data_IF_214309925126
#
_entry.id   IF_214309925126
#
_cell.length_a   1.000
_cell.length_b   1.000
_cell.length_c   1.000
_cell.angle_alpha   90.00
_cell.angle_beta   90.00
_cell.angle_gamma   90.00
#
_symmetry.space_group_name_H-M   'P 1'
#
loop_
_entity.id
_entity.type
_entity.pdbx_description
1 polymer ?
#
# COMPACT_ATOMS: atom_id res chain seq x y z
N UNK A 1 -54.65 -44.81 21.84
CA UNK A 1 -53.57 -45.79 21.42
C UNK A 1 -52.69 -45.20 20.34
N UNK A 2 -51.44 -45.31 20.91
CA UNK A 2 -50.11 -45.25 20.10
C UNK A 2 -50.55 -44.58 18.75
N UNK A 3 -48.99 -43.62 18.53
CA UNK A 3 -47.43 -43.48 19.13
C UNK A 3 -46.87 -42.07 18.21
N UNK A 4 -46.04 -41.49 18.43
CA UNK A 4 -45.61 -40.79 17.69
C UNK A 4 -44.88 -40.02 16.42
N UNK A 5 -43.61 -39.51 16.97
CA UNK A 5 -43.27 -38.41 15.84
C UNK A 5 -42.24 -38.45 14.78
N UNK A 6 -42.16 -37.79 13.48
CA UNK A 6 -41.00 -37.29 12.44
C UNK A 6 -39.96 -37.85 12.19
N UNK A 7 -39.21 -38.53 10.74
CA UNK A 7 -38.86 -36.95 10.13
C UNK A 7 -38.23 -37.22 8.82
N UNK A 8 -37.62 -36.26 8.31
CA UNK A 8 -36.96 -36.08 7.21
C UNK A 8 -37.10 -36.65 5.96
N UNK A 9 -37.68 -35.64 5.00
CA UNK A 9 -37.74 -35.77 3.53
C UNK A 9 -36.72 -35.05 2.58
N UNK A 10 -35.02 -34.71 3.29
CA UNK A 10 -33.88 -34.29 2.87
C UNK A 10 -33.78 -35.50 1.32
N UNK A 11 -34.33 -34.73 0.28
CA UNK A 11 -34.04 -35.30 -1.03
C UNK A 11 -33.18 -34.46 -1.56
N UNK A 12 -31.67 -34.38 -1.13
CA UNK A 12 -30.54 -34.53 -2.33
C UNK A 12 -30.94 -33.99 -3.46
N UNK A 13 -31.33 -33.10 -3.85
CA UNK A 13 -30.86 -32.47 -5.41
C UNK A 13 -29.65 -32.40 -5.99
N UNK A 14 -29.30 -33.81 -6.22
CA UNK A 14 -28.00 -33.74 -6.55
C UNK A 14 -27.38 -32.88 -7.69
N UNK A 15 -26.35 -32.13 -7.22
CA UNK A 15 -25.32 -31.60 -7.98
C UNK A 15 -25.05 -31.98 -8.98
N UNK A 16 -25.70 -31.85 -10.46
CA UNK A 16 -25.46 -31.93 -12.01
C UNK A 16 -24.18 -31.26 -12.18
N UNK A 17 -23.04 -32.03 -11.87
CA UNK A 17 -21.51 -31.75 -12.68
C UNK A 17 -21.56 -31.68 -13.71
N UNK A 18 -21.69 -30.68 -14.58
CA UNK A 18 -21.62 -30.36 -16.19
C UNK A 18 -19.66 -29.89 -16.36
N UNK A 19 -19.45 -31.26 -16.33
CA UNK A 19 -17.84 -31.09 -16.97
C UNK A 19 -17.89 -30.47 -18.26
N UNK A 20 -17.71 -29.34 -19.19
CA UNK A 20 -17.51 -29.45 -20.62
C UNK A 20 -15.93 -28.45 -20.59
N UNK A 21 -15.28 -28.89 -20.54
CA UNK A 21 -14.32 -28.58 -21.92
C UNK A 21 -13.51 -27.20 -21.92
N UNK A 22 -12.04 -27.32 -20.54
CA UNK A 22 -11.24 -26.88 -21.48
C UNK A 22 -10.96 -26.25 -22.96
N UNK A 23 -11.05 -24.75 -23.29
CA UNK A 23 -10.30 -23.97 -23.97
C UNK A 23 -9.18 -23.20 -23.68
N UNK A 24 -7.85 -23.67 -23.20
CA UNK A 24 -6.65 -22.52 -22.63
C UNK A 24 -6.49 -21.64 -24.33
N UNK A 25 -6.70 -20.87 -24.36
CA UNK A 25 -5.84 -19.73 -25.31
C UNK A 25 -4.86 -19.06 -24.05
N UNK A 26 -3.63 -20.03 -24.39
CA UNK A 26 -2.60 -19.15 -24.09
C UNK A 26 -1.85 -17.38 -25.08
N UNK A 27 -2.18 -16.45 -24.64
CA UNK A 27 -1.54 -14.95 -25.31
C UNK A 27 -0.07 -15.16 -24.23
N UNK A 28 1.21 -15.07 -24.89
CA UNK A 28 2.01 -15.20 -24.36
C UNK A 28 2.22 -13.81 -24.46
N UNK A 29 1.96 -13.09 -23.40
CA UNK A 29 2.79 -11.63 -23.64
C UNK A 29 4.05 -11.45 -23.24
N UNK A 30 5.09 -11.04 -24.51
CA UNK A 30 6.19 -10.96 -24.46
C UNK A 30 6.72 -10.13 -23.43
N UNK A 31 7.90 -10.70 -23.13
CA UNK A 31 8.98 -10.17 -21.94
C UNK A 31 9.24 -8.39 -22.22
N UNK A 32 8.90 -7.82 -21.19
CA UNK A 32 9.09 -6.19 -20.61
C UNK A 32 10.60 -6.83 -20.59
N UNK A 33 12.28 -6.67 -21.50
CA UNK A 33 13.20 -7.09 -20.84
C UNK A 33 13.50 -5.99 -20.43
N UNK A 34 13.38 -4.81 -19.55
CA UNK A 34 14.11 -3.73 -19.66
C UNK A 34 14.46 -3.41 -17.68
N UNK A 35 15.65 -3.74 -16.63
CA UNK A 35 16.41 -3.18 -15.94
C UNK A 35 15.99 -4.00 -14.40
N UNK A 36 16.18 -4.93 -14.71
CA UNK A 36 16.89 -5.76 -13.81
C UNK A 36 18.03 -6.51 -13.63
N UNK A 37 19.23 -5.76 -13.44
CA UNK A 37 20.58 -6.62 -13.41
C UNK A 37 21.23 -5.97 -12.00
N UNK A 38 21.27 -7.29 -11.32
CA UNK A 38 22.19 -7.78 -10.46
C UNK A 38 23.32 -7.89 -10.57
N UNK A 39 24.38 -7.46 -10.01
CA UNK A 39 25.73 -8.02 -9.54
C UNK A 39 26.87 -8.12 -10.90
N UNK A 40 28.17 -7.04 -10.89
CA UNK A 40 29.22 -7.53 -11.00
C UNK A 40 30.43 -7.55 -9.72
N UNK A 41 30.46 -8.72 -9.87
CA UNK A 41 31.70 -9.04 -8.80
C UNK A 41 32.69 -9.65 -10.08
N UNK A 42 34.31 -8.93 -9.43
CA UNK A 42 34.80 -8.47 -10.07
C UNK A 42 35.70 -10.59 -10.75
N UNK A 43 36.56 -10.00 -11.37
CA UNK A 43 38.07 -10.66 -11.53
C UNK A 43 38.90 -9.66 -13.00
N UNK A 44 40.23 -9.59 -12.48
CA UNK A 44 41.66 -8.81 -12.83
C UNK A 44 41.94 -9.30 -14.50
N UNK A 45 42.89 -8.38 -14.91
CA UNK A 45 44.11 -8.04 -14.53
C UNK A 45 44.96 -7.11 -15.89
N UNK A 46 45.68 -7.03 -15.41
CA UNK A 46 46.64 -5.33 -15.37
C UNK A 46 46.99 -4.89 -16.07
N UNK A 47 47.33 -3.14 -16.26
CA UNK A 47 48.73 -2.44 -16.91
C UNK A 47 48.62 -1.13 -16.60
N UNK A 48 49.71 -1.17 -15.82
CA UNK A 48 50.39 0.50 -16.65
C UNK A 48 50.03 1.68 -15.72
N UNK A 49 51.03 1.66 -15.23
CA UNK A 49 51.26 3.31 -14.07
C UNK A 49 52.12 3.96 -15.43
N UNK A 50 51.64 5.56 -15.70
CA UNK A 50 52.76 6.32 -15.07
C UNK A 50 52.56 7.98 -14.33
N UNK A 51 53.86 8.14 -13.33
CA UNK A 51 54.20 8.86 -12.56
C UNK A 51 53.71 10.05 -12.23
N UNK A 52 53.85 10.75 -11.00
CA UNK A 52 53.83 11.93 -10.14
C UNK A 52 53.61 13.01 -11.25
N UNK A 53 53.05 14.18 -10.79
CA UNK A 53 52.91 15.50 -10.66
C UNK A 53 52.09 16.42 -9.60
N UNK A 54 53.19 16.75 -8.61
CA UNK A 54 52.65 17.60 -7.28
C UNK A 54 52.15 18.69 -7.51
N UNK A 55 51.15 19.13 -7.00
CA UNK A 55 50.61 20.41 -6.91
C UNK A 55 49.00 19.97 -5.89
N UNK A 56 49.98 21.39 -5.02
CA UNK A 56 49.03 22.14 -3.69
C UNK A 56 47.71 21.84 -3.19
N UNK A 57 47.78 21.45 -1.92
CA UNK A 57 46.70 20.96 -0.87
C UNK A 57 45.86 21.94 -0.60
N UNK A 58 44.68 22.07 -1.28
CA UNK A 58 43.69 23.04 -0.53
C UNK A 58 43.08 22.72 0.83
N UNK A 59 43.61 23.55 2.12
CA UNK A 59 42.81 23.14 2.89
C UNK A 59 41.41 23.33 2.87
N UNK A 60 40.79 22.68 2.84
CA UNK A 60 39.09 22.58 2.71
C UNK A 60 38.96 22.74 4.28
N UNK A 61 37.99 23.86 4.45
CA UNK A 61 37.42 24.37 5.87
C UNK A 61 36.62 23.11 6.22
N UNK A 62 36.79 22.48 7.55
CA UNK A 62 36.16 21.34 7.98
C UNK A 62 34.42 22.46 7.85
N UNK A 63 33.50 21.43 7.00
CA UNK A 63 31.72 21.87 7.17
C UNK A 63 31.40 22.17 8.82
N UNK A 64 31.18 22.67 9.38
CA UNK A 64 30.27 23.14 10.89
C UNK A 64 29.34 22.85 10.23
N UNK A 65 28.90 21.62 10.52
CA UNK A 65 27.39 21.55 10.94
C UNK A 65 26.22 22.34 11.48
N UNK A 66 26.30 23.40 10.45
CA UNK A 66 24.94 24.55 10.90
C UNK A 66 23.72 23.81 11.05
N UNK A 67 23.62 23.05 12.50
CA UNK A 67 22.27 22.51 12.85
C UNK A 67 21.39 24.01 12.45
N UNK A 68 20.52 23.19 11.48
CA UNK A 68 19.43 23.70 11.27
C UNK A 68 18.51 23.16 13.09
N UNK A 69 17.74 23.91 13.58
CA UNK A 69 17.10 23.55 14.92
C UNK A 69 16.09 22.18 14.44
N UNK A 70 17.14 21.14 14.94
CA UNK A 70 16.20 19.60 14.72
C UNK A 70 14.80 19.93 15.38
N UNK A 71 13.66 20.08 14.57
CA UNK A 71 12.60 19.92 15.16
C UNK A 71 12.56 18.81 16.48
N UNK A 72 12.08 19.15 17.63
CA UNK A 72 12.30 18.53 18.68
C UNK A 72 10.91 17.27 18.08
N UNK A 73 11.18 16.12 17.58
CA UNK A 73 10.44 15.10 17.13
C UNK A 73 9.65 14.63 18.63
N UNK A 74 8.88 14.38 18.77
CA UNK A 74 8.15 14.04 20.08
C UNK A 74 8.62 12.70 19.91
N UNK A 75 8.51 12.17 21.15
CA UNK A 75 9.05 10.30 21.61
C UNK A 75 8.23 9.14 20.67
N UNK A 76 6.53 9.56 20.49
CA UNK A 76 6.07 8.64 19.67
C UNK A 76 5.87 9.08 18.17
N UNK A 77 6.67 9.91 17.92
CA UNK A 77 6.65 10.04 16.22
C UNK A 77 7.00 8.85 15.40
N UNK A 78 7.72 7.84 15.73
CA UNK A 78 7.95 7.50 14.90
C UNK A 78 7.19 5.87 14.88
N UNK A 79 6.84 5.51 16.18
CA UNK A 79 5.54 4.91 16.46
C UNK A 79 4.15 5.24 16.02
N UNK A 80 3.70 6.21 16.07
CA UNK A 80 2.32 6.64 15.04
C UNK A 80 2.70 6.44 13.73
N UNK A 81 3.68 6.54 12.85
CA UNK A 81 4.10 6.77 11.81
C UNK A 81 3.71 5.56 11.47
N UNK A 82 4.87 4.66 11.76
CA UNK A 82 4.63 3.21 11.67
C UNK A 82 3.48 2.58 11.24
N UNK A 83 2.86 3.34 12.74
CA UNK A 83 1.06 2.40 13.00
C UNK A 83 -0.09 2.71 11.35
N UNK A 84 0.67 4.14 10.99
CA UNK A 84 -0.35 4.74 10.01
C UNK A 84 -0.03 4.05 8.88
N UNK A 85 1.23 4.04 8.81
CA UNK A 85 2.13 2.88 7.26
C UNK A 85 1.64 1.54 7.48
N UNK A 86 1.13 0.78 8.09
CA UNK A 86 0.80 -0.37 8.65
C UNK A 86 -0.40 -0.62 8.28
N UNK A 87 -1.77 0.41 8.72
CA UNK A 87 -2.76 0.64 8.20
C UNK A 87 -3.09 1.01 6.56
N UNK A 88 -2.32 1.75 6.15
CA UNK A 88 -2.28 1.95 4.59
C UNK A 88 -1.96 0.84 3.90
N UNK A 89 -1.22 0.06 4.03
CA UNK A 89 -0.71 -0.98 3.06
C UNK A 89 -1.59 -2.64 3.80
N UNK A 90 -2.21 -2.36 4.88
CA UNK A 90 -3.97 -3.16 5.49
C UNK A 90 -4.91 -2.87 4.58
N UNK A 91 -5.04 -1.66 4.09
CA UNK A 91 -6.35 -0.76 3.54
C UNK A 91 -5.66 -1.43 1.95
N UNK A 92 -4.82 -1.25 1.60
CA UNK A 92 -4.56 -1.15 -0.01
C UNK A 92 -4.86 -2.88 0.11
N UNK A 93 -4.44 -3.79 0.60
CA UNK A 93 -4.65 -5.45 0.65
C UNK A 93 -5.93 -5.43 0.64
N UNK A 94 -6.49 -4.42 1.66
CA UNK A 94 -8.65 -5.11 1.43
C UNK A 94 -8.83 -4.50 0.48
N UNK A 95 -8.50 -3.31 -0.40
CA UNK A 95 -9.21 -2.45 -1.30
C UNK A 95 -8.81 -3.54 -2.35
N UNK A 96 -7.53 -4.22 -2.36
CA UNK A 96 -7.58 -5.47 -3.63
C UNK A 96 -8.04 -6.27 -3.89
N UNK A 97 -8.10 -7.42 -2.45
CA UNK A 97 -9.02 -7.92 -1.92
C UNK A 97 -10.50 -8.17 -2.35
N UNK A 98 -11.38 -6.88 -1.84
CA UNK A 98 -12.60 -6.68 -2.31
C UNK A 98 -12.69 -6.44 -3.80
N UNK A 99 -11.58 -5.64 -4.49
CA UNK A 99 -11.83 -5.84 -6.17
C UNK A 99 -11.80 -6.92 -6.40
N UNK A 100 -10.80 -8.08 -6.03
CA UNK A 100 -10.61 -9.60 -6.51
C UNK A 100 -12.29 -10.12 -6.44
N UNK A 101 -12.33 -10.16 -4.92
CA UNK A 101 -13.75 -10.45 -4.96
C UNK A 101 -14.78 -9.76 -5.51
N UNK A 102 -15.38 -8.54 -5.55
CA UNK A 102 -16.12 -8.24 -7.09
C UNK A 102 -15.88 -8.93 -8.03
N UNK A 103 -14.77 -9.40 -8.68
CA UNK A 103 -14.88 -9.83 -9.75
C UNK A 103 -15.05 -11.25 -9.95
N UNK A 104 -15.01 -12.18 -8.62
CA UNK A 104 -15.41 -13.08 -9.15
C UNK A 104 -16.45 -13.12 -8.92
N UNK A 105 -17.47 -12.77 -7.59
CA UNK A 105 -18.83 -12.54 -7.20
C UNK A 105 -19.95 -12.47 -8.57
N UNK A 106 -18.57 -11.52 -9.82
CA UNK A 106 -19.57 -10.20 -10.96
C UNK A 106 -20.05 -9.95 -9.93
N UNK A 107 -19.89 -8.68 -8.83
CA UNK A 107 -20.45 -8.16 -8.84
C UNK A 107 -20.78 -6.34 -9.15
N UNK A 108 -21.72 -5.90 -9.25
CA UNK A 108 -22.15 -4.46 -9.97
C UNK A 108 -21.14 -3.33 -9.63
N UNK A 109 -21.13 -2.33 -10.53
CA UNK A 109 -20.03 -1.32 -10.10
C UNK A 109 -20.25 -0.64 -9.18
N UNK A 110 -22.05 -0.61 -8.14
CA UNK A 110 -22.41 0.05 -7.34
C UNK A 110 -22.22 -0.89 -6.18
N UNK A 111 -22.36 -1.90 -6.22
CA UNK A 111 -21.69 -2.56 -5.19
C UNK A 111 -20.35 -2.90 -4.93
N UNK A 112 -19.58 -2.96 -5.76
CA UNK A 112 -18.17 -2.39 -5.75
C UNK A 112 -17.81 -0.92 -5.31
N UNK A 113 -18.50 -0.22 -5.87
CA UNK A 113 -18.04 1.05 -5.15
C UNK A 113 -18.86 1.07 -3.94
N UNK A 114 -20.01 0.58 -3.64
CA UNK A 114 -20.30 0.66 -2.07
C UNK A 114 -19.22 -0.35 -0.80
N UNK A 115 -18.61 -1.44 -1.39
CA UNK A 115 -17.50 -1.96 -0.98
C UNK A 115 -16.32 -1.02 -0.48
N UNK A 116 -16.11 -0.31 -1.71
CA UNK A 116 -14.43 0.95 -1.59
C UNK A 116 -14.51 1.52 -0.87
N UNK A 117 -16.34 2.30 -0.77
CA UNK A 117 -16.46 3.51 0.01
C UNK A 117 -16.56 2.91 1.72
N UNK A 118 -16.91 1.61 2.15
CA UNK A 118 -16.59 1.50 3.10
C UNK A 118 -15.32 0.87 3.62
N UNK A 119 -14.49 0.27 3.34
CA UNK A 119 -13.39 0.08 3.57
C UNK A 119 -12.55 1.35 3.62
N UNK A 120 -12.72 2.29 2.53
CA UNK A 120 -12.20 3.76 2.82
C UNK A 120 -12.46 4.27 4.10
N UNK A 121 -13.50 4.26 4.32
CA UNK A 121 -14.17 4.58 5.77
C UNK A 121 -13.55 4.63 7.01
N UNK A 122 -13.58 3.11 7.17
CA UNK A 122 -12.96 2.42 7.68
C UNK A 122 -11.51 2.65 8.02
N UNK A 123 -10.78 2.92 7.31
CA UNK A 123 -9.73 3.31 7.43
C UNK A 123 -9.38 4.49 7.69
N UNK A 124 -10.20 5.29 7.08
CA UNK A 124 -10.14 6.70 7.65
C UNK A 124 -10.05 7.02 9.00
N UNK A 125 -11.19 6.50 9.64
CA UNK A 125 -11.76 6.04 11.56
C UNK A 125 -10.03 6.19 11.53
N UNK A 126 -9.56 4.26 11.51
CA UNK A 126 -8.22 3.96 11.93
C UNK A 126 -7.11 4.83 11.43
N UNK A 127 -7.15 5.35 10.56
CA UNK A 127 -6.04 6.52 10.19
C UNK A 127 -6.07 7.88 11.85
N UNK A 128 -7.29 8.43 11.63
CA UNK A 128 -8.20 9.60 12.37
C UNK A 128 -7.85 8.99 13.80
N UNK A 129 -7.64 7.98 14.30
CA UNK A 129 -7.21 7.41 15.90
C UNK A 129 -5.53 7.48 16.15
N UNK A 130 -5.36 7.28 15.04
CA UNK A 130 -3.51 7.44 15.33
C UNK A 130 -3.44 8.87 15.05
N UNK A 131 -3.79 9.75 14.49
CA UNK A 131 -4.00 11.31 14.42
C UNK A 131 -3.91 11.78 15.99
N UNK A 132 -5.24 10.89 16.68
CA UNK A 132 -5.35 11.83 18.07
C UNK A 132 -4.33 11.05 19.50
N UNK A 133 -3.27 10.22 18.75
CA UNK A 133 -2.33 9.45 19.53
C UNK A 133 -1.06 10.36 19.54
N UNK A 134 -1.13 10.86 18.20
CA UNK A 134 0.13 11.72 17.88
C UNK A 134 0.48 12.92 18.94
N UNK A 135 1.69 12.93 19.39
CA UNK A 135 2.64 14.01 20.28
C UNK A 135 2.91 15.25 19.58
N UNK A 136 3.20 15.14 18.60
CA UNK A 136 3.79 16.09 17.89
C UNK A 136 2.87 16.66 16.80
N UNK A 137 2.32 17.89 16.65
CA UNK A 137 1.47 18.60 16.31
C UNK A 137 1.15 18.39 14.61
N UNK A 138 2.31 18.16 14.07
CA UNK A 138 2.73 18.16 12.50
C UNK A 138 2.14 17.06 12.18
N UNK A 139 2.67 15.92 12.69
CA UNK A 139 2.19 14.63 12.54
C UNK A 139 1.31 14.34 12.53
N UNK A 140 0.24 14.58 13.83
CA UNK A 140 -0.88 14.74 14.17
C UNK A 140 -1.69 15.30 13.33
N UNK A 141 -1.13 16.87 12.29
CA UNK A 141 -2.42 17.59 11.05
C UNK A 141 -1.84 16.64 10.05
N UNK A 142 -0.55 16.25 9.89
CA UNK A 142 -0.86 15.03 8.24
C UNK A 142 -1.52 14.14 8.47
N UNK A 143 -1.56 13.01 9.35
CA UNK A 143 -1.97 12.25 9.49
C UNK A 143 -3.90 12.66 9.46
N UNK A 144 -4.42 13.53 9.98
CA UNK A 144 -5.53 14.11 9.86
C UNK A 144 -5.77 14.41 8.54
N UNK A 145 -4.84 14.73 7.60
CA UNK A 145 -4.91 15.41 6.39
C UNK A 145 -4.99 13.72 5.25
N UNK A 146 -4.68 13.07 5.97
CA UNK A 146 -4.71 11.46 5.46
C UNK A 146 -5.89 10.88 5.72
N UNK A 147 -6.26 11.38 6.86
CA UNK A 147 -7.78 10.73 7.24
C UNK A 147 -9.20 11.25 6.92
N UNK A 148 -8.81 12.76 6.16
CA UNK A 148 -9.67 13.81 6.02
C UNK A 148 -10.05 12.96 4.27
N UNK A 149 -8.59 12.87 3.77
CA UNK A 149 -8.53 12.72 2.07
C UNK A 149 -9.11 11.35 2.23
N UNK A 150 -9.04 10.20 2.69
CA UNK A 150 -9.34 8.89 2.91
C UNK A 150 -11.12 8.91 2.74
N UNK A 151 -11.77 9.77 3.95
CA UNK A 151 -12.92 10.12 3.94
C UNK A 151 -13.94 10.56 2.84
N UNK A 152 -13.04 11.64 2.35
CA UNK A 152 -13.43 12.32 1.27
C UNK A 152 -13.10 11.08 -0.26
N UNK A 153 -12.71 10.19 0.10
CA UNK A 153 -12.56 9.15 -0.88
C UNK A 153 -14.18 8.32 -0.78
N UNK A 154 -14.15 8.06 0.00
CA UNK A 154 -15.18 7.28 1.02
C UNK A 154 -16.66 7.99 0.74
N UNK A 155 -16.88 8.99 0.36
CA UNK A 155 -17.82 10.34 0.42
C UNK A 155 -17.48 10.23 -1.29
N UNK A 156 -16.92 9.63 -2.13
CA UNK A 156 -16.81 10.63 -3.70
C UNK A 156 -18.08 9.53 -4.30
N UNK A 157 -18.46 10.24 -5.61
CA UNK A 157 -19.74 9.79 -5.84
C UNK A 157 -18.91 8.64 -7.25
N UNK A 158 -17.18 8.51 -7.32
CA UNK A 158 -16.82 7.60 -7.80
C UNK A 158 -15.48 7.11 -7.40
N UNK A 159 -15.89 6.20 -6.46
CA UNK A 159 -14.57 5.63 -5.36
C UNK A 159 -13.49 5.17 -5.88
N UNK A 160 -14.20 4.54 -7.16
CA UNK A 160 -12.70 3.82 -7.99
C UNK A 160 -11.96 4.56 -8.98
N UNK A 161 -12.37 5.44 -9.02
CA UNK A 161 -11.34 6.83 -10.10
C UNK A 161 -10.80 7.59 -8.87
N UNK A 162 -11.30 8.53 -7.55
CA UNK A 162 -10.46 8.90 -6.77
C UNK A 162 -9.07 7.49 -6.35
N UNK A 163 -9.54 6.90 -5.88
CA UNK A 163 -8.19 5.64 -5.74
C UNK A 163 -7.30 5.83 -6.97
N UNK A 164 -7.51 5.70 -8.15
CA UNK A 164 -6.40 5.94 -9.37
C UNK A 164 -5.43 7.23 -9.28
N UNK A 165 -6.56 8.74 -9.01
CA UNK A 165 -6.11 9.60 -9.32
C UNK A 165 -5.78 10.44 -7.59
N UNK A 166 -6.04 9.80 -6.57
CA UNK A 166 -5.69 10.42 -5.25
C UNK A 166 -4.66 9.67 -3.71
N UNK A 167 -5.57 8.41 -3.81
CA UNK A 167 -4.85 7.23 -2.89
C UNK A 167 -3.83 6.44 -2.86
N UNK A 168 -3.39 6.77 -4.34
CA UNK A 168 -1.60 6.32 -5.00
C UNK A 168 -0.76 7.52 -4.68
N UNK A 169 -1.16 8.47 -4.50
CA UNK A 169 -0.37 9.22 -3.77
C UNK A 169 -0.07 9.57 -2.03
N UNK A 170 -0.67 8.88 -1.49
CA UNK A 170 -1.00 8.78 0.16
C UNK A 170 0.07 7.96 0.67
N UNK A 171 1.26 7.01 0.17
CA UNK A 171 2.34 6.24 0.98
C UNK A 171 3.38 7.25 0.32
N UNK A 172 3.44 7.64 -0.42
CA UNK A 172 4.83 8.27 -1.05
C UNK A 172 5.08 9.67 0.07
N UNK A 173 3.63 10.18 -0.02
CA UNK A 173 3.78 11.46 0.82
C UNK A 173 4.29 11.34 2.60
N UNK A 174 3.17 10.18 2.93
CA UNK A 174 3.29 9.26 4.00
C UNK A 174 5.02 9.11 4.18
N UNK A 175 5.61 8.50 3.40
CA UNK A 175 6.83 8.27 4.05
C UNK A 175 7.67 9.18 3.31
N UNK A 176 7.86 10.21 2.95
CA UNK A 176 8.23 11.30 2.86
C UNK A 176 8.30 11.86 4.58
N UNK A 177 7.38 12.37 4.56
CA UNK A 177 6.67 13.32 5.89
C UNK A 177 6.97 12.62 7.10
N UNK A 178 6.72 11.23 7.02
CA UNK A 178 7.23 10.99 8.67
C UNK A 178 8.72 9.94 8.47
N UNK A 179 9.61 10.49 7.51
CA UNK A 179 11.00 10.17 7.70
C UNK A 179 11.91 11.25 7.58
N UNK A 180 11.04 12.26 8.26
CA UNK A 180 11.86 13.73 8.70
C UNK A 180 12.01 13.95 9.66
#
# INVERSE_FOLDING_TARGET
MLDPPQPNGEKMSRHAVSTLRTAVVVVAVAAVAAGCQPAEDGAGEPAAAPTSTAAVAPTVAEPTPSGSPTAVTAANTEQVCRAVDKLILAGSRRLAADSAAATRDEATPEELNARLKRTLAGLADDVRDQAGRAEDPRIEALIADIARRLDAGARSSSPAKWMGDTFVDIPPRLARDCRA
#
